data_IF_496276335866
#
_entry.id   IF_496276335866
#
_cell.length_a   1.000
_cell.length_b   1.000
_cell.length_c   1.000
_cell.angle_alpha   90.00
_cell.angle_beta   90.00
_cell.angle_gamma   90.00
#
_symmetry.space_group_name_H-M   'P 1'
#
loop_
_entity.id
_entity.type
_entity.pdbx_description
1 polymer ?
#
# COMPACT_ATOMS: atom_id res chain seq x y z
N UNK A 1 24.79 9.33 -22.33
CA UNK A 1 23.81 10.58 -21.93
C UNK A 1 23.18 9.12 -21.13
N UNK A 2 23.24 9.09 -19.96
CA UNK A 2 22.39 8.09 -19.48
C UNK A 2 21.48 8.61 -18.83
N UNK A 3 20.05 8.86 -18.54
CA UNK A 3 18.96 9.14 -18.21
C UNK A 3 19.19 8.74 -17.09
N UNK A 4 19.22 10.22 -16.23
CA UNK A 4 18.93 9.62 -14.34
C UNK A 4 17.22 10.25 -14.65
N UNK A 5 16.70 8.61 -14.49
CA UNK A 5 15.28 8.51 -13.86
C UNK A 5 15.14 8.76 -12.84
N UNK A 6 14.73 10.29 -12.17
CA UNK A 6 14.18 10.66 -11.39
C UNK A 6 13.22 9.13 -10.96
N UNK A 7 13.50 8.78 -9.93
CA UNK A 7 12.63 7.37 -9.33
C UNK A 7 11.16 7.96 -9.09
N UNK A 8 10.23 7.60 -10.05
CA UNK A 8 8.94 8.12 -9.33
C UNK A 8 8.43 7.23 -7.89
N UNK A 9 8.32 8.37 -6.86
CA UNK A 9 7.58 7.74 -6.13
C UNK A 9 7.07 6.57 -5.89
N UNK A 10 7.52 5.59 -5.16
CA UNK A 10 7.21 4.36 -5.25
C UNK A 10 5.86 4.10 -5.23
N UNK A 11 5.61 4.71 -4.45
CA UNK A 11 3.61 4.63 -4.45
C UNK A 11 2.83 4.78 -5.92
N UNK A 12 3.09 5.82 -6.60
CA UNK A 12 2.76 6.37 -7.54
C UNK A 12 2.74 5.30 -8.83
N UNK A 13 4.01 4.77 -8.48
CA UNK A 13 4.45 4.06 -9.52
C UNK A 13 3.83 2.32 -9.41
N UNK A 14 3.77 2.19 -8.30
CA UNK A 14 2.63 0.79 -7.31
C UNK A 14 1.99 0.96 -8.11
N UNK A 15 0.75 2.28 -7.80
CA UNK A 15 -0.34 2.43 -8.12
C UNK A 15 -0.32 2.55 -9.66
N UNK A 16 0.33 3.37 -10.87
CA UNK A 16 0.30 2.74 -11.76
C UNK A 16 0.04 1.34 -12.58
N UNK A 17 1.16 0.41 -11.71
CA UNK A 17 1.06 -0.92 -12.41
C UNK A 17 -0.13 -1.68 -11.93
N UNK A 18 -0.71 -1.40 -10.52
CA UNK A 18 -1.88 -1.63 -9.82
C UNK A 18 -3.02 -1.51 -11.34
N UNK A 19 -3.25 -0.15 -11.26
CA UNK A 19 -3.96 0.32 -12.49
C UNK A 19 -4.23 -0.19 -14.09
N UNK A 20 -2.87 -1.11 -14.11
CA UNK A 20 -2.69 -1.29 -15.41
C UNK A 20 -3.33 -2.75 -15.26
N UNK A 21 -2.78 -3.69 -14.21
CA UNK A 21 -3.47 -4.96 -13.68
C UNK A 21 -4.64 -4.76 -13.86
N UNK A 22 -5.46 -3.82 -13.48
CA UNK A 22 -6.63 -3.65 -13.35
C UNK A 22 -7.76 -3.35 -14.60
N UNK A 23 -6.99 -2.89 -15.04
CA UNK A 23 -7.41 -2.29 -16.58
C UNK A 23 -7.68 -3.37 -17.66
N UNK A 24 -6.76 -4.24 -17.13
CA UNK A 24 -6.48 -5.68 -18.38
C UNK A 24 -7.62 -6.75 -17.87
N UNK A 25 -8.28 -6.47 -16.86
CA UNK A 25 -9.07 -7.09 -15.76
C UNK A 25 -10.91 -6.43 -16.20
N UNK A 26 -10.75 -5.52 -16.87
CA UNK A 26 -11.79 -4.65 -17.50
C UNK A 26 -12.83 -3.89 -15.90
N UNK A 27 -11.15 -3.43 -14.82
CA UNK A 27 -12.24 -2.80 -13.79
C UNK A 27 -11.88 -1.76 -13.92
N UNK A 28 -12.08 -0.65 -13.15
CA UNK A 28 -12.15 0.47 -12.68
C UNK A 28 -10.21 0.84 -12.03
N UNK A 29 -10.05 2.12 -12.86
CA UNK A 29 -8.69 2.71 -11.96
C UNK A 29 -9.11 3.25 -10.60
N UNK A 30 -8.26 3.19 -9.92
CA UNK A 30 -8.07 3.18 -8.05
C UNK A 30 -7.45 4.68 -8.72
N UNK A 31 -7.48 5.21 -7.41
CA UNK A 31 -6.98 7.00 -6.69
C UNK A 31 -6.27 6.78 -5.27
N UNK A 32 -5.59 7.77 -5.42
CA UNK A 32 -4.93 7.19 -4.08
C UNK A 32 -6.05 8.07 -2.94
N UNK A 33 -5.94 7.80 -1.81
CA UNK A 33 -6.27 7.97 -0.64
C UNK A 33 -5.36 9.14 0.07
N UNK A 34 -5.32 10.39 1.13
CA UNK A 34 -4.13 10.23 1.69
C UNK A 34 -4.37 9.63 3.09
N UNK A 35 -5.94 9.56 3.74
CA UNK A 35 -5.99 8.89 4.47
C UNK A 35 -5.66 7.51 4.38
N UNK A 36 -6.13 6.89 3.63
CA UNK A 36 -5.42 5.21 3.84
C UNK A 36 -4.12 5.29 3.49
N UNK A 37 -3.66 6.50 2.53
CA UNK A 37 -1.75 6.52 2.29
C UNK A 37 -1.53 6.61 4.19
N UNK A 38 -1.76 7.25 4.79
CA UNK A 38 -1.76 7.88 6.15
C UNK A 38 -1.44 6.39 7.05
N UNK A 39 -2.48 5.72 7.08
CA UNK A 39 -2.70 4.62 7.64
C UNK A 39 -1.67 3.21 7.03
N UNK A 40 -1.56 3.55 5.85
CA UNK A 40 -0.70 2.18 5.50
C UNK A 40 1.08 2.45 5.75
N UNK A 41 1.42 3.63 5.84
CA UNK A 41 2.48 4.24 6.36
C UNK A 41 3.01 4.07 7.92
N UNK A 42 1.60 4.38 8.05
CA UNK A 42 1.95 4.29 10.09
C UNK A 42 2.15 2.52 10.29
N UNK A 43 1.16 1.85 9.53
CA UNK A 43 1.56 0.37 9.89
C UNK A 43 2.70 -0.60 9.36
N UNK A 44 3.08 0.09 8.06
CA UNK A 44 4.47 -0.59 7.81
C UNK A 44 5.49 0.00 8.52
N UNK A 45 5.58 1.10 9.29
CA UNK A 45 6.32 1.41 10.65
C UNK A 45 6.31 0.56 11.12
N UNK A 46 4.93 -0.10 12.11
CA UNK A 46 5.15 -0.65 13.03
C UNK A 46 5.22 -1.74 13.13
N UNK A 47 4.72 -2.61 11.80
CA UNK A 47 4.95 -3.89 11.64
C UNK A 47 7.43 -4.02 11.11
N UNK A 48 7.25 -3.13 10.91
CA UNK A 48 9.22 -3.22 10.76
C UNK A 48 9.68 -2.98 12.09
N UNK A 49 9.27 -1.90 13.09
CA UNK A 49 9.57 -2.26 14.37
C UNK A 49 9.29 -3.34 15.60
N UNK A 50 8.22 -3.90 15.15
CA UNK A 50 7.71 -5.46 15.40
C UNK A 50 8.48 -6.67 14.83
N UNK A 51 9.47 -6.06 13.43
CA UNK A 51 9.87 -7.41 13.17
C UNK A 51 8.63 -8.32 12.51
N UNK A 52 7.76 -8.28 12.31
CA UNK A 52 6.53 -9.26 11.54
C UNK A 52 5.53 -8.45 10.70
N UNK A 53 5.64 -8.86 9.58
CA UNK A 53 4.17 -8.35 8.78
C UNK A 53 3.20 -9.55 9.56
N UNK A 54 2.14 -8.24 10.25
CA UNK A 54 0.35 -8.83 10.58
C UNK A 54 -0.16 -7.99 10.34
N UNK A 55 -1.60 -8.04 9.89
CA UNK A 55 -2.50 -7.07 9.92
C UNK A 55 -2.81 -6.50 11.32
N UNK A 56 -2.50 -7.01 12.16
CA UNK A 56 -2.89 -6.31 13.66
C UNK A 56 -1.97 -5.35 13.80
N UNK A 57 -1.83 -4.06 14.17
CA UNK A 57 -0.71 -2.87 14.55
C UNK A 57 -0.41 -3.74 16.19
N UNK A 58 0.31 -3.42 16.72
CA UNK A 58 1.32 -3.04 18.58
C UNK A 58 -0.06 -2.80 19.08
N UNK A 59 -0.61 -2.10 18.81
CA UNK A 59 -1.62 -1.60 19.22
C UNK A 59 -3.36 -2.46 19.15
N UNK A 60 -3.36 -3.99 18.42
CA UNK A 60 -4.27 -4.91 18.72
C UNK A 60 -4.89 -3.80 17.28
N UNK A 61 -4.88 -2.64 16.14
CA UNK A 61 -5.75 -2.27 15.46
C UNK A 61 -5.97 -2.88 14.73
N UNK A 62 -7.07 -3.54 13.96
CA UNK A 62 -7.15 -3.86 12.67
C UNK A 62 -7.00 -2.95 11.38
N UNK A 63 -6.94 -3.24 10.12
CA UNK A 63 -6.60 -2.13 9.18
C UNK A 63 -7.94 -1.48 8.98
N UNK A 64 -9.26 -1.64 9.51
CA UNK A 64 -10.16 -1.10 9.46
C UNK A 64 -10.10 0.36 10.37
N UNK A 65 -9.72 -0.12 11.51
CA UNK A 65 -9.80 0.55 12.47
C UNK A 65 -8.57 1.57 12.47
N UNK A 66 -7.55 1.13 11.66
CA UNK A 66 -6.68 2.32 11.39
C UNK A 66 -6.77 3.15 10.41
N UNK A 67 -7.37 2.88 9.34
CA UNK A 67 -7.96 3.70 8.39
C UNK A 67 -8.95 5.11 9.04
N UNK A 68 -9.94 4.39 9.93
CA UNK A 68 -10.74 4.92 10.73
C UNK A 68 -10.12 6.05 11.10
N UNK A 69 -9.17 5.87 12.13
CA UNK A 69 -8.18 6.59 12.90
C UNK A 69 -7.75 7.92 11.89
N UNK A 70 -7.31 7.77 10.88
CA UNK A 70 -6.85 8.31 10.04
C UNK A 70 -7.68 9.36 9.30
N UNK A 71 -8.65 9.38 9.59
CA UNK A 71 -9.58 10.06 9.25
C UNK A 71 -10.47 9.64 7.93
N UNK A 72 -10.37 8.33 7.19
CA UNK A 72 -10.75 8.04 6.01
C UNK A 72 -12.35 6.99 6.64
N UNK A 73 -13.46 7.54 5.77
CA UNK A 73 -15.12 7.46 5.68
C UNK A 73 -15.81 6.43 5.00
N UNK A 74 -14.61 5.61 4.32
CA UNK A 74 -15.39 5.10 3.05
C UNK A 74 -15.29 3.70 3.62
N UNK A 75 -15.89 2.70 2.87
CA UNK A 75 -15.67 1.31 3.00
C UNK A 75 -14.13 1.09 2.54
N UNK A 76 -13.71 0.42 3.51
CA UNK A 76 -12.58 -0.29 3.59
C UNK A 76 -13.10 -1.48 3.28
N UNK A 77 -12.24 -1.75 2.02
CA UNK A 77 -12.60 -3.61 1.79
C UNK A 77 -11.53 -4.69 1.84
N UNK A 78 -10.23 -4.15 2.21
CA UNK A 78 -8.88 -5.35 2.12
C UNK A 78 -7.63 -4.75 2.79
N UNK A 79 -6.54 -5.23 2.85
CA UNK A 79 -4.99 -4.83 3.05
C UNK A 79 -4.46 -5.94 2.54
N UNK A 80 -3.15 -5.44 1.48
CA UNK A 80 -2.70 -6.54 1.23
C UNK A 80 -0.59 -5.98 1.72
N UNK A 81 -0.41 -6.83 2.37
CA UNK A 81 1.07 -6.55 3.26
C UNK A 81 2.17 -7.29 3.06
N UNK A 82 3.27 -6.94 2.72
CA UNK A 82 4.62 -7.39 2.59
C UNK A 82 5.86 -7.12 3.41
N UNK A 83 6.88 -8.07 3.98
CA UNK A 83 8.12 -7.82 4.37
C UNK A 83 8.91 -8.29 3.53
N UNK A 84 10.37 -7.41 3.28
CA UNK A 84 10.98 -8.21 2.76
C UNK A 84 12.13 -7.38 1.98
N UNK A 85 12.65 -8.02 0.77
CA UNK A 85 13.66 -6.72 0.50
C UNK A 85 12.93 -6.55 -1.16
N UNK A 86 12.26 -7.20 -1.41
CA UNK A 86 11.80 -7.50 -2.73
C UNK A 86 11.25 -5.75 -3.23
N UNK A 87 11.25 -5.24 -4.32
CA UNK A 87 10.52 -4.56 -5.08
C UNK A 87 8.94 -3.86 -4.89
N UNK A 88 8.81 -2.88 -4.95
CA UNK A 88 7.35 -2.78 -5.06
C UNK A 88 6.57 -3.22 -6.35
N UNK A 89 7.05 -4.08 -7.34
CA UNK A 89 7.01 -4.33 -8.80
C UNK A 89 6.94 -5.73 -9.13
N UNK A 90 7.65 -6.48 -8.07
CA UNK A 90 8.00 -7.95 -7.35
C UNK A 90 7.07 -8.38 -6.45
N UNK A 91 6.77 -7.61 -6.15
CA UNK A 91 5.66 -7.58 -4.87
C UNK A 91 4.30 -7.86 -5.24
N UNK A 92 4.01 -6.48 -6.36
CA UNK A 92 2.61 -6.73 -7.18
C UNK A 92 2.55 -8.51 -7.53
N UNK A 93 3.64 -8.96 -7.91
CA UNK A 93 3.09 -10.49 -8.43
C UNK A 93 3.23 -11.58 -7.89
N UNK A 94 2.92 -11.60 -6.40
CA UNK A 94 3.00 -12.14 -5.20
C UNK A 94 1.40 -11.98 -4.98
N UNK A 95 0.85 -11.38 -4.94
CA UNK A 95 -0.40 -10.95 -4.92
C UNK A 95 -1.51 -10.80 -6.24
#
# INVERSE_FOLDING_TARGET
MGATSTPWPIRLRHLDAVNAARISEGLAPLQLSAELNAAADTHARDMSVQKRAWHFGSDLTSWRERAFRAGYRGEVVGENIFEGSDTDLTVLKYW
#
